data_IF_827254959011
#
_entry.id   IF_827254959011
#
_cell.length_a   1.000
_cell.length_b   1.000
_cell.length_c   1.000
_cell.angle_alpha   90.00
_cell.angle_beta   90.00
_cell.angle_gamma   90.00
#
_symmetry.space_group_name_H-M   'P 1'
#
loop_
_entity.id
_entity.type
_entity.pdbx_description
1 polymer ?
#
# COMPACT_ATOMS: atom_id res chain seq x y z
N UNK A 1 -90.22 -23.59 -8.93
CA UNK A 1 -89.97 -24.37 -8.98
C UNK A 1 -88.79 -25.20 -9.53
N UNK A 2 -87.96 -26.48 -9.16
CA UNK A 2 -86.93 -27.07 -9.64
C UNK A 2 -85.58 -26.09 -8.88
N UNK A 3 -84.46 -27.23 -8.46
CA UNK A 3 -84.22 -28.61 -7.54
C UNK A 3 -82.96 -28.47 -7.18
N UNK A 4 -82.55 -28.41 -6.35
CA UNK A 4 -81.16 -28.75 -5.90
C UNK A 4 -80.42 -29.70 -5.96
N UNK A 5 -79.04 -29.48 -6.14
CA UNK A 5 -77.97 -29.80 -7.20
C UNK A 5 -76.74 -29.94 -5.82
N UNK A 6 -76.40 -30.68 -4.51
CA UNK A 6 -75.70 -30.77 -3.83
C UNK A 6 -74.54 -31.77 -4.48
N UNK A 7 -73.04 -31.15 -4.53
CA UNK A 7 -72.36 -32.03 -5.17
C UNK A 7 -70.79 -31.70 -3.83
N UNK A 8 -70.63 -32.72 -2.94
CA UNK A 8 -70.41 -33.14 -1.83
C UNK A 8 -69.10 -33.75 -2.69
N UNK A 9 -67.40 -32.65 -3.03
CA UNK A 9 -66.13 -32.63 -3.62
C UNK A 9 -65.56 -33.10 -1.83
N UNK A 10 -65.24 -34.42 -1.76
CA UNK A 10 -64.59 -35.43 -0.64
C UNK A 10 -62.94 -35.08 -1.07
N UNK A 11 -62.36 -34.02 -0.08
CA UNK A 11 -61.13 -33.30 -0.24
C UNK A 11 -60.19 -34.48 0.27
N UNK A 12 -59.64 -35.93 -0.33
CA UNK A 12 -58.71 -36.51 0.11
C UNK A 12 -57.64 -36.38 0.22
N UNK A 13 -57.15 -35.78 1.78
CA UNK A 13 -55.70 -35.55 2.13
C UNK A 13 -54.81 -36.09 2.29
N UNK A 14 -53.97 -36.49 1.22
CA UNK A 14 -52.65 -37.27 1.38
C UNK A 14 -51.84 -36.90 2.40
N UNK A 15 -51.53 -37.20 3.43
CA UNK A 15 -50.45 -36.95 4.30
C UNK A 15 -49.42 -37.42 4.44
N UNK A 16 -48.63 -37.15 3.21
CA UNK A 16 -46.92 -37.65 3.51
C UNK A 16 -46.06 -37.85 4.17
N UNK A 17 -45.47 -38.97 5.35
CA UNK A 17 -44.18 -38.53 6.18
C UNK A 17 -42.94 -38.03 5.62
N UNK A 18 -42.94 -36.63 5.66
CA UNK A 18 -41.70 -35.96 4.52
C UNK A 18 -40.52 -36.24 5.78
N UNK A 19 -39.94 -37.51 5.81
CA UNK A 19 -38.36 -37.22 6.61
C UNK A 19 -37.72 -36.13 6.55
N UNK A 20 -37.85 -35.17 7.53
CA UNK A 20 -36.84 -33.92 7.23
C UNK A 20 -35.53 -34.08 7.61
N UNK A 21 -34.76 -34.65 7.54
CA UNK A 21 -33.12 -34.62 8.08
C UNK A 21 -32.98 -33.60 7.57
N UNK A 22 -32.40 -32.59 8.84
CA UNK A 22 -31.92 -31.36 9.04
C UNK A 22 -30.42 -31.64 8.29
N UNK A 23 -30.47 -31.35 6.67
CA UNK A 23 -29.22 -30.66 6.50
C UNK A 23 -28.29 -29.82 6.90
N UNK A 24 -27.25 -30.37 7.65
CA UNK A 24 -26.24 -29.75 8.50
C UNK A 24 -25.79 -29.25 7.43
N UNK A 25 -26.02 -27.77 7.43
CA UNK A 25 -25.11 -26.39 6.37
C UNK A 25 -23.88 -26.87 6.94
N UNK A 26 -23.17 -27.43 6.57
CA UNK A 26 -21.31 -27.13 6.64
C UNK A 26 -20.83 -26.14 6.01
N UNK A 27 -21.38 -24.82 6.47
CA UNK A 27 -20.57 -23.25 6.46
C UNK A 27 -19.14 -23.56 6.72
N UNK A 28 -18.38 -24.41 6.10
CA UNK A 28 -17.35 -24.12 5.60
C UNK A 28 -16.87 -23.93 4.59
N UNK A 29 -17.50 -22.55 3.97
CA UNK A 29 -17.22 -22.03 2.97
C UNK A 29 -15.99 -21.15 3.42
N UNK A 30 -14.94 -21.84 3.75
CA UNK A 30 -13.29 -21.03 3.46
C UNK A 30 -12.84 -20.20 2.44
N UNK A 31 -13.61 -19.24 2.54
CA UNK A 31 -13.27 -17.86 1.95
C UNK A 31 -11.85 -18.31 1.65
N UNK A 32 -11.19 -18.67 0.28
CA UNK A 32 -9.67 -18.24 0.60
C UNK A 32 -9.81 -16.92 0.12
N UNK A 33 -10.09 -16.07 1.42
CA UNK A 33 -9.64 -14.73 1.26
C UNK A 33 -8.34 -14.35 0.94
N UNK A 34 -7.73 -13.87 0.02
CA UNK A 34 -6.57 -13.38 -0.33
C UNK A 34 -5.79 -12.73 0.65
N UNK A 35 -5.05 -13.12 1.07
CA UNK A 35 -4.85 -12.69 2.44
C UNK A 35 -3.94 -11.40 1.88
N UNK A 36 -3.47 -10.03 2.59
CA UNK A 36 -2.28 -9.08 2.11
C UNK A 36 -1.10 -10.09 2.94
N UNK A 37 0.10 -10.47 2.26
CA UNK A 37 1.44 -10.96 3.01
C UNK A 37 1.25 -9.68 4.08
N UNK A 38 2.44 -10.25 5.29
CA UNK A 38 2.65 -9.43 6.52
C UNK A 38 3.94 -8.72 5.95
N UNK A 39 4.90 -9.38 5.17
CA UNK A 39 6.56 -8.84 4.58
C UNK A 39 6.00 -8.69 3.46
N UNK A 40 6.40 -7.21 3.12
CA UNK A 40 6.26 -6.58 1.56
C UNK A 40 7.69 -6.53 1.48
N UNK A 41 6.99 -6.45 0.26
CA UNK A 41 8.80 -5.51 -0.36
C UNK A 41 8.61 -4.92 -2.34
N UNK A 42 8.51 -3.77 -2.42
CA UNK A 42 8.28 -2.70 -3.61
C UNK A 42 9.83 -3.20 -4.61
N UNK A 43 9.31 -3.59 -6.14
CA UNK A 43 11.00 -3.43 -6.91
C UNK A 43 9.82 -2.96 -7.80
N UNK A 44 10.70 -1.28 -8.34
CA UNK A 44 9.44 -0.29 -8.99
C UNK A 44 11.09 0.57 -9.74
N UNK A 45 11.00 1.32 -10.96
CA UNK A 45 11.45 2.34 -11.55
C UNK A 45 11.61 3.24 -10.55
N UNK A 46 12.77 3.69 -10.64
CA UNK A 46 13.37 5.03 -10.30
C UNK A 46 13.36 6.47 -10.58
N UNK A 47 13.21 7.49 -10.35
CA UNK A 47 13.08 9.03 -11.17
C UNK A 47 14.65 8.88 -12.47
N UNK A 48 16.05 7.79 -12.31
CA UNK A 48 16.66 7.91 -13.36
C UNK A 48 17.57 9.16 -12.85
N UNK A 49 18.16 9.67 -11.69
CA UNK A 49 19.16 10.18 -11.46
C UNK A 49 20.32 9.73 -11.00
N UNK A 50 21.61 9.89 -11.27
CA UNK A 50 22.78 9.93 -10.38
C UNK A 50 22.56 9.30 -8.61
N UNK A 51 21.76 10.04 -8.13
CA UNK A 51 21.63 9.94 -6.49
C UNK A 51 20.37 8.38 -6.69
N UNK A 52 20.11 8.26 -7.51
CA UNK A 52 19.32 6.83 -7.32
C UNK A 52 19.34 5.84 -7.40
N UNK A 53 21.27 6.01 -7.83
CA UNK A 53 21.85 4.42 -7.98
C UNK A 53 21.83 3.78 -9.41
N UNK A 54 20.72 2.97 -9.50
CA UNK A 54 19.82 2.02 -10.38
C UNK A 54 18.56 2.47 -10.75
N UNK A 55 18.43 2.16 -12.45
CA UNK A 55 17.25 2.58 -12.88
C UNK A 55 15.98 1.91 -12.41
N UNK A 56 16.26 0.48 -11.73
CA UNK A 56 14.92 0.05 -11.15
C UNK A 56 15.15 -0.69 -9.51
N UNK A 57 14.60 -0.35 -8.61
CA UNK A 57 15.84 -0.65 -7.16
C UNK A 57 14.58 -1.32 -6.81
N UNK A 58 14.94 -2.23 -5.86
CA UNK A 58 14.58 -3.27 -5.15
C UNK A 58 14.91 -3.19 -3.95
N UNK A 59 13.80 -2.79 -3.25
CA UNK A 59 13.68 -1.54 -2.03
C UNK A 59 14.08 -2.62 -0.51
N UNK A 60 14.28 -3.66 -0.66
CA UNK A 60 14.91 -4.72 0.32
C UNK A 60 16.04 -5.04 0.03
N UNK A 61 15.78 -5.55 -0.86
CA UNK A 61 17.32 -6.45 -2.06
C UNK A 61 18.73 -5.27 -1.79
N UNK A 62 18.21 -4.05 -2.01
CA UNK A 62 19.00 -2.94 -2.35
C UNK A 62 18.95 -2.31 -0.59
N UNK A 63 18.68 -2.58 -0.12
CA UNK A 63 19.00 -2.31 1.44
C UNK A 63 19.75 -2.84 2.23
N UNK A 64 20.52 -4.10 2.02
CA UNK A 64 21.15 -4.74 2.84
C UNK A 64 21.21 -5.18 4.14
N UNK A 65 19.69 -5.37 4.83
CA UNK A 65 18.97 -5.61 5.95
C UNK A 65 18.60 -4.37 6.60
N UNK A 66 19.06 -2.92 5.92
CA UNK A 66 18.77 -1.57 6.77
C UNK A 66 17.59 -1.45 6.97
N UNK A 67 16.85 -0.71 7.97
CA UNK A 67 16.11 -0.40 7.82
C UNK A 67 15.31 0.90 6.95
N UNK A 68 14.33 1.00 6.34
CA UNK A 68 14.21 2.02 5.20
C UNK A 68 13.11 2.90 5.62
N UNK A 69 13.16 4.39 5.65
CA UNK A 69 11.39 5.08 5.44
C UNK A 69 11.39 5.20 4.42
N UNK A 70 10.19 5.26 3.99
CA UNK A 70 8.88 5.39 2.89
C UNK A 70 8.50 6.48 3.09
N UNK A 71 8.37 7.75 2.18
CA UNK A 71 7.91 8.77 1.85
C UNK A 71 6.89 8.80 0.98
N UNK A 72 5.83 8.53 1.32
CA UNK A 72 4.33 8.19 0.23
C UNK A 72 4.06 9.33 -0.36
N UNK A 73 3.96 9.82 -1.67
CA UNK A 73 3.60 11.47 -1.75
C UNK A 73 2.78 11.08 -3.64
N UNK A 74 1.92 12.19 -3.41
CA UNK A 74 1.68 12.85 -4.78
C UNK A 74 1.93 14.12 -5.19
N UNK A 75 2.03 14.52 -6.40
CA UNK A 75 2.62 15.79 -7.22
C UNK A 75 1.36 17.08 -6.76
N UNK A 76 0.23 16.99 -6.30
CA UNK A 76 -0.61 17.69 -6.08
C UNK A 76 -0.68 18.19 -4.45
N UNK A 77 0.35 17.34 -3.91
CA UNK A 77 -0.17 17.19 -2.22
C UNK A 77 1.02 18.50 -1.78
N UNK A 78 0.31 19.48 -0.66
CA UNK A 78 1.45 20.51 0.16
C UNK A 78 1.92 20.17 0.96
N UNK A 79 1.21 18.84 1.71
CA UNK A 79 2.33 17.89 2.76
C UNK A 79 3.59 17.13 2.47
N UNK A 80 3.27 16.99 1.24
CA UNK A 80 4.35 16.16 0.70
C UNK A 80 4.77 16.94 0.31
N UNK A 81 5.10 18.25 -0.53
CA UNK A 81 6.29 18.91 -0.70
C UNK A 81 7.25 19.90 0.59
N UNK A 82 5.85 20.16 1.78
CA UNK A 82 6.62 20.57 3.37
C UNK A 82 7.56 19.55 3.54
N UNK A 83 7.13 18.35 3.64
CA UNK A 83 7.88 17.22 4.22
C UNK A 83 9.08 16.65 3.14
N UNK A 84 9.17 16.78 1.96
CA UNK A 84 10.41 16.33 1.23
C UNK A 84 11.34 17.80 1.49
N UNK A 85 10.85 19.37 1.70
CA UNK A 85 11.42 20.06 1.82
C UNK A 85 12.24 20.01 2.94
N UNK A 86 11.39 19.93 3.93
CA UNK A 86 12.34 19.95 5.15
C UNK A 86 13.02 18.63 5.41
N UNK A 87 12.90 17.91 5.05
CA UNK A 87 13.81 16.33 5.32
C UNK A 87 14.95 16.64 4.27
N UNK A 88 15.00 17.17 3.08
CA UNK A 88 16.21 17.62 2.56
C UNK A 88 17.13 19.29 3.16
N UNK A 89 16.60 20.06 3.82
CA UNK A 89 17.17 20.66 4.75
C UNK A 89 17.30 20.32 5.83
N UNK A 90 16.94 19.35 6.46
CA UNK A 90 17.80 18.89 7.25
C UNK A 90 19.16 18.08 7.11
N UNK A 91 19.02 17.61 5.72
CA UNK A 91 20.00 16.81 5.20
C UNK A 91 21.19 17.83 4.49
N UNK A 92 20.68 18.65 4.04
CA UNK A 92 22.12 19.85 4.00
C UNK A 92 22.32 20.73 4.91
N UNK A 93 22.10 20.99 5.81
CA UNK A 93 22.31 21.13 7.21
C UNK A 93 23.05 20.04 7.65
N UNK A 94 23.49 18.98 6.98
CA UNK A 94 24.07 17.82 7.83
C UNK A 94 23.19 17.24 9.58
N UNK A 95 22.29 17.36 9.75
CA UNK A 95 21.32 16.55 10.50
C UNK A 95 20.60 15.55 10.22
N UNK A 96 20.84 14.69 8.79
CA UNK A 96 20.39 14.23 8.46
C UNK A 96 21.18 13.45 7.57
N UNK A 97 22.56 12.08 8.09
CA UNK A 97 23.67 12.00 7.18
C UNK A 97 22.65 11.37 5.67
N UNK A 98 23.66 11.96 4.65
CA UNK A 98 23.19 10.86 3.48
C UNK A 98 23.57 9.89 3.24
N UNK A 99 23.68 8.85 4.15
CA UNK A 99 23.77 7.66 4.82
C UNK A 99 22.20 7.12 4.81
N UNK A 100 21.11 7.76 5.77
CA UNK A 100 20.31 7.78 5.74
C UNK A 100 19.03 6.99 5.14
N UNK A 101 19.10 6.11 5.06
CA UNK A 101 17.90 5.00 4.42
C UNK A 101 16.78 5.73 3.98
N UNK A 102 16.74 6.72 2.84
CA UNK A 102 15.04 7.16 2.67
C UNK A 102 14.56 7.13 1.30
N UNK A 103 13.36 6.93 1.63
CA UNK A 103 12.76 6.63 -0.33
C UNK A 103 11.49 7.13 -0.20
N UNK A 104 11.39 8.21 -1.58
CA UNK A 104 10.02 8.80 -1.44
C UNK A 104 9.37 7.28 -2.78
N UNK A 105 8.00 7.13 -2.40
CA UNK A 105 7.62 6.54 -3.37
C UNK A 105 6.28 7.32 -4.01
N UNK A 106 5.98 7.61 -5.44
CA UNK A 106 4.74 8.34 -6.03
C UNK A 106 3.32 6.81 -5.70
N UNK A 107 2.34 7.52 -5.45
CA UNK A 107 1.42 6.79 -4.82
C UNK A 107 0.38 6.62 -5.84
N UNK A 108 0.26 7.81 -7.05
CA UNK A 108 -0.89 8.09 -7.80
C UNK A 108 -0.94 7.48 -9.14
N UNK A 109 -0.22 6.24 -9.69
CA UNK A 109 0.19 6.57 -10.98
C UNK A 109 -0.99 6.70 -12.15
N UNK A 110 -2.00 6.30 -12.03
CA UNK A 110 -3.05 6.14 -12.76
C UNK A 110 -3.44 7.40 -12.87
N UNK A 111 -3.10 8.66 -12.22
CA UNK A 111 -3.47 10.39 -12.15
C UNK A 111 -2.51 10.90 -12.49
N UNK A 112 -1.59 10.54 -11.91
CA UNK A 112 -0.29 11.40 -11.89
C UNK A 112 0.79 10.91 -12.83
N UNK A 113 1.39 11.74 -14.16
CA UNK A 113 2.11 11.29 -15.21
C UNK A 113 3.67 10.87 -14.62
N UNK A 114 4.13 9.76 -15.17
CA UNK A 114 5.72 10.13 -14.30
C UNK A 114 6.36 11.41 -14.29
N UNK A 115 6.20 12.43 -15.79
CA UNK A 115 6.88 13.14 -15.89
C UNK A 115 6.72 14.28 -14.90
N UNK A 116 5.64 14.48 -14.50
CA UNK A 116 5.04 15.34 -13.46
C UNK A 116 5.68 14.99 -11.86
N UNK A 117 5.67 13.89 -11.77
CA UNK A 117 6.49 13.67 -10.78
C UNK A 117 8.09 13.49 -10.55
N UNK A 118 8.64 13.48 -11.71
CA UNK A 118 10.23 13.56 -11.62
C UNK A 118 9.85 15.43 -11.76
N UNK A 119 9.64 16.24 -12.30
CA UNK A 119 9.39 17.73 -12.15
C UNK A 119 9.50 18.14 -10.69
N UNK A 120 8.48 17.23 -10.35
CA UNK A 120 8.26 17.79 -8.55
C UNK A 120 9.07 17.28 -7.97
N UNK A 121 9.31 16.01 -7.72
CA UNK A 121 10.30 15.46 -6.76
C UNK A 121 12.09 15.04 -6.98
N UNK A 122 12.24 15.16 -8.56
CA UNK A 122 13.26 14.55 -8.89
C UNK A 122 14.21 15.74 -9.69
N UNK A 123 13.59 16.83 -10.34
CA UNK A 123 13.96 18.09 -10.90
C UNK A 123 14.73 18.95 -9.97
N UNK A 124 16.41 18.99 -10.23
CA UNK A 124 16.85 19.84 -9.47
C UNK A 124 16.65 21.65 -9.73
N UNK A 125 15.67 21.84 -10.32
CA UNK A 125 14.96 22.99 -10.45
C UNK A 125 13.95 23.33 -9.37
N UNK A 126 13.49 22.23 -8.80
CA UNK A 126 12.41 22.01 -7.98
C UNK A 126 12.98 22.29 -6.61
N UNK A 127 11.78 22.93 -6.12
CA UNK A 127 12.24 23.77 -4.22
C UNK A 127 12.22 22.26 -3.47
N UNK A 128 11.45 21.28 -4.24
CA UNK A 128 10.88 19.80 -3.42
C UNK A 128 11.67 19.06 -3.55
N UNK A 129 12.84 19.29 -4.25
CA UNK A 129 14.03 18.08 -4.91
C UNK A 129 14.14 16.96 -3.68
N UNK A 130 14.21 15.87 -4.11
CA UNK A 130 14.26 14.90 -3.14
C UNK A 130 16.13 14.21 -3.45
N UNK A 131 16.49 14.60 -1.76
CA UNK A 131 18.23 14.23 -1.99
C UNK A 131 18.50 12.96 -1.35
N UNK A 132 17.37 12.03 -1.54
CA UNK A 132 17.45 10.04 -1.80
C UNK A 132 17.14 9.97 -3.05
N UNK A 133 16.55 8.45 -3.12
CA UNK A 133 15.89 7.73 -4.01
C UNK A 133 14.70 7.92 -4.47
N UNK A 134 13.95 8.08 -5.48
CA UNK A 134 12.31 8.62 -6.06
C UNK A 134 12.01 7.54 -6.93
N UNK A 135 10.96 6.39 -6.34
CA UNK A 135 10.56 5.57 -6.90
C UNK A 135 9.51 6.00 -7.73
N UNK A 136 9.01 5.36 -9.14
CA UNK A 136 7.76 5.92 -9.53
C UNK A 136 7.52 4.82 -10.40
N UNK A 137 6.23 4.20 -9.19
CA UNK A 137 5.95 2.66 -9.88
C UNK A 137 4.62 2.43 -10.93
N UNK A 138 5.09 1.38 -11.70
CA UNK A 138 3.63 2.21 -12.85
C UNK A 138 2.48 1.90 -12.42
N UNK A 139 1.27 2.14 -13.22
CA UNK A 139 -0.06 1.40 -12.41
C UNK A 139 -0.30 0.41 -12.72
N UNK A 140 -0.72 -0.29 -11.48
CA UNK A 140 -0.64 -1.64 -11.09
C UNK A 140 -0.16 -2.75 -10.80
N UNK A 141 1.45 -1.87 -10.67
CA UNK A 141 2.63 -2.61 -10.20
C UNK A 141 2.21 -3.31 -8.94
N UNK A 142 2.80 -4.92 -9.11
CA UNK A 142 2.41 -5.77 -8.15
C UNK A 142 3.54 -5.54 -6.80
N UNK A 143 3.16 -5.37 -5.34
CA UNK A 143 3.89 -6.00 -4.55
C UNK A 143 4.45 -7.03 -4.56
N UNK A 144 5.77 -7.44 -3.69
CA UNK A 144 6.12 -8.53 -3.68
C UNK A 144 5.92 -9.11 -2.33
N UNK A 145 5.86 -10.62 -2.14
CA UNK A 145 5.41 -11.26 -0.81
C UNK A 145 6.61 -11.89 -0.52
N UNK A 146 7.53 -11.02 0.52
CA UNK A 146 8.98 -11.77 0.60
C UNK A 146 8.94 -13.27 0.86
N UNK A 147 7.98 -13.85 1.71
CA UNK A 147 7.99 -15.16 2.27
C UNK A 147 8.12 -15.92 1.33
N UNK A 148 7.22 -15.74 0.09
CA UNK A 148 7.21 -16.54 -1.39
C UNK A 148 8.01 -16.30 -2.39
N UNK A 149 8.67 -14.88 -2.03
CA UNK A 149 9.49 -14.25 -3.14
C UNK A 149 8.87 -14.45 -4.24
N UNK A 150 7.49 -13.85 -4.59
CA UNK A 150 6.50 -13.92 -5.32
C UNK A 150 5.97 -12.55 -5.59
N UNK A 151 5.58 -12.12 -6.89
CA UNK A 151 4.29 -10.87 -7.16
C UNK A 151 3.20 -11.44 -6.26
N UNK A 152 2.62 -10.39 -5.75
CA UNK A 152 1.40 -10.73 -4.93
C UNK A 152 0.54 -10.20 -6.07
N UNK A 153 -0.89 -10.81 -5.62
CA UNK A 153 -2.28 -10.14 -6.53
C UNK A 153 -2.55 -8.72 -6.55
N UNK A 154 -1.80 -8.03 -5.58
CA UNK A 154 -2.26 -6.71 -5.16
C UNK A 154 -1.50 -5.90 -5.74
N UNK A 155 -1.90 -4.71 -6.48
CA UNK A 155 -0.81 -3.51 -6.53
C UNK A 155 0.11 -3.04 -5.25
N UNK A 156 1.19 -2.29 -5.18
CA UNK A 156 1.81 -1.91 -3.90
C UNK A 156 1.27 -0.92 -3.12
N UNK A 157 0.21 -0.52 -3.73
CA UNK A 157 -0.58 0.51 -2.63
C UNK A 157 -1.60 -0.24 -1.54
N UNK A 158 -2.31 -1.17 -2.33
CA UNK A 158 -3.09 -1.85 -1.69
C UNK A 158 -2.54 -2.92 -0.69
N UNK A 159 -1.38 -3.49 -1.15
CA UNK A 159 -0.79 -4.11 -0.42
C UNK A 159 -0.16 -3.29 0.95
N UNK A 160 0.23 -2.06 0.40
CA UNK A 160 0.67 -1.17 1.93
C UNK A 160 -0.66 -0.41 2.74
N UNK A 161 -1.68 -0.85 2.51
CA UNK A 161 -2.98 -0.41 3.13
C UNK A 161 -3.66 0.61 2.36
N UNK A 162 -3.85 1.34 1.63
CA UNK A 162 -3.48 2.54 0.76
C UNK A 162 -3.20 3.70 1.54
N UNK A 163 -2.02 3.50 1.34
CA UNK A 163 -1.47 4.54 2.03
C UNK A 163 -1.67 6.51 1.68
N UNK A 164 -1.90 7.48 3.33
CA UNK A 164 -1.95 8.49 2.56
C UNK A 164 -0.72 9.81 2.18
N UNK A 165 -1.70 10.72 1.34
CA UNK A 165 -0.32 11.19 1.16
C UNK A 165 -0.50 13.00 1.46
N UNK A 166 0.69 13.10 2.72
CA UNK A 166 2.12 12.33 2.82
C UNK A 166 1.81 11.52 4.16
N UNK A 167 2.13 10.42 3.91
CA UNK A 167 2.71 9.53 4.86
C UNK A 167 3.97 9.36 5.29
N UNK A 168 4.24 8.44 6.11
CA UNK A 168 5.63 7.78 6.56
C UNK A 168 5.46 6.50 7.06
N UNK A 169 6.42 5.55 6.79
CA UNK A 169 6.37 4.28 6.22
C UNK A 169 7.41 3.67 6.90
N UNK A 170 8.19 2.91 7.82
CA UNK A 170 9.52 2.38 7.94
C UNK A 170 9.19 0.81 8.07
N UNK A 171 9.55 0.19 6.96
CA UNK A 171 10.30 -1.29 6.96
C UNK A 171 11.47 -1.82 7.36
N UNK A 172 11.62 -3.14 8.11
CA UNK A 172 12.96 -3.11 8.56
C UNK A 172 13.38 -4.08 6.97
N UNK A 173 14.34 -4.54 7.42
CA UNK A 173 15.37 -5.39 6.44
C UNK A 173 14.79 -6.58 6.10
N UNK A 174 13.59 -6.84 7.22
CA UNK A 174 12.78 -8.37 6.26
C UNK A 174 11.56 -8.02 6.17
N UNK A 175 11.02 -6.59 5.03
CA UNK A 175 10.06 -6.75 5.03
C UNK A 175 8.94 -6.30 5.50
N UNK A 176 8.90 -6.47 6.78
CA UNK A 176 8.03 -6.01 8.01
C UNK A 176 7.93 -4.33 8.19
N UNK A 177 6.50 -4.10 8.14
CA UNK A 177 6.14 -2.74 8.79
C UNK A 177 6.39 -2.55 9.67
N UNK A 178 7.47 -1.47 10.32
CA UNK A 178 7.48 -1.54 12.21
C UNK A 178 6.76 -0.34 12.18
N UNK A 179 6.73 0.77 11.93
CA UNK A 179 6.38 2.00 12.07
C UNK A 179 5.52 2.71 11.00
N UNK A 180 4.44 3.66 11.17
CA UNK A 180 3.65 4.38 10.51
C UNK A 180 3.56 5.57 11.08
N UNK A 181 3.36 6.76 9.92
CA UNK A 181 2.81 8.36 10.91
C UNK A 181 2.00 8.91 9.42
N UNK A 182 0.91 9.43 9.63
CA UNK A 182 0.01 10.35 8.82
C UNK A 182 -0.04 11.66 9.14
N UNK A 183 0.96 11.99 10.00
CA UNK A 183 0.73 13.76 10.12
C UNK A 183 1.26 14.61 8.75
N UNK A 184 0.14 15.44 8.53
CA UNK A 184 0.33 16.23 7.01
C UNK A 184 1.33 17.21 6.99
N UNK A 185 1.36 17.67 7.50
CA UNK A 185 2.28 18.92 7.87
C UNK A 185 3.67 18.32 8.54
N UNK A 186 4.89 19.11 7.88
CA UNK A 186 6.19 18.60 8.60
C UNK A 186 6.40 18.87 10.63
N UNK A 187 6.69 17.70 10.89
CA UNK A 187 7.19 17.82 12.40
C UNK A 187 7.75 17.04 12.77
N UNK A 188 8.88 17.84 13.22
CA UNK A 188 10.20 17.65 13.57
C UNK A 188 10.18 16.38 14.44
N UNK A 189 9.34 16.20 15.48
CA UNK A 189 9.55 15.40 16.67
C UNK A 189 9.11 13.49 15.80
N UNK A 190 7.87 13.96 14.64
CA UNK A 190 7.58 12.78 14.06
C UNK A 190 8.82 12.34 13.12
N UNK A 191 9.85 13.46 12.66
CA UNK A 191 11.08 12.80 12.09
C UNK A 191 12.52 12.55 12.81
N UNK A 192 12.19 13.05 14.26
CA UNK A 192 13.12 12.70 15.22
C UNK A 192 12.84 10.86 15.97
N UNK A 193 11.28 10.90 15.57
CA UNK A 193 10.77 9.09 16.17
C UNK A 193 11.48 8.39 14.96
N UNK A 194 11.02 8.69 13.65
CA UNK A 194 11.43 7.98 12.56
C UNK A 194 12.89 7.53 12.61
N UNK A 195 13.90 8.53 12.46
CA UNK A 195 15.13 8.82 12.56
C UNK A 195 15.94 7.78 13.94
N UNK A 196 15.41 7.86 14.72
CA UNK A 196 15.91 7.06 15.95
C UNK A 196 15.34 5.24 15.96
N UNK A 197 14.32 4.57 14.98
CA UNK A 197 14.11 3.40 14.26
C UNK A 197 15.08 3.31 13.06
N UNK A 198 15.57 4.29 12.47
CA UNK A 198 16.08 3.69 11.04
C UNK A 198 17.95 3.29 11.61
N UNK A 199 18.40 4.28 12.82
CA UNK A 199 19.72 3.90 13.82
C UNK A 199 19.78 2.03 14.39
#
# INVERSE_FOLDING_TARGET
>A
MFRQGSWFFLVLILILPGCTTPATIDDTEQSDGVTIPERLNIVAETAHRDIDRVETMDVLGDAEGQNTMILWVSTGCSGCHDWTEMIADEMRSGNISNDTRIITIHRYPSFEPRAEVIDVYASNNSTTESLWPVLIPREGQPAIDVDKNQETDFDYSTAFERPATPSLTILDGDGNTIWKNKTYWYNSTVLSEALEILD
#
